data_IF_810388843624
#
_entry.id   IF_810388843624
#
_cell.length_a   1.000
_cell.length_b   1.000
_cell.length_c   1.000
_cell.angle_alpha   90.00
_cell.angle_beta   90.00
_cell.angle_gamma   90.00
#
_symmetry.space_group_name_H-M   'P 1'
#
loop_
_entity.id
_entity.type
_entity.pdbx_description
1 polymer ?
#
# COMPACT_ATOMS: atom_id res chain seq x y z
N UNK A 1 7.58 -22.53 12.39
CA UNK A 1 7.03 -21.21 12.84
C UNK A 1 6.00 -20.67 12.55
N UNK A 2 5.12 -20.24 13.77
CA UNK A 2 4.09 -19.33 13.10
C UNK A 2 3.58 -18.60 14.51
N UNK A 3 3.24 -17.57 13.21
CA UNK A 3 3.44 -15.89 14.17
C UNK A 3 1.89 -15.71 13.82
N UNK A 4 0.62 -15.86 14.94
CA UNK A 4 -0.39 -15.41 15.11
C UNK A 4 -0.47 -14.41 15.91
N UNK A 5 -0.51 -12.83 14.69
CA UNK A 5 -1.41 -11.61 15.22
C UNK A 5 -2.89 -11.96 14.84
N UNK A 6 -3.85 -11.06 15.93
CA UNK A 6 -5.26 -11.09 15.75
C UNK A 6 -5.36 -10.09 14.54
N UNK A 7 -5.17 -10.53 13.62
CA UNK A 7 -6.12 -9.34 12.23
C UNK A 7 -7.15 -9.87 12.47
N UNK A 8 -9.01 -9.30 12.53
CA UNK A 8 -9.70 -9.37 11.79
C UNK A 8 -9.91 -9.39 10.54
N UNK A 9 -10.45 -11.13 10.28
CA UNK A 9 -10.43 -11.48 8.79
C UNK A 9 -10.99 -10.73 8.27
N UNK A 10 -10.28 -9.83 6.75
CA UNK A 10 -10.87 -9.19 6.03
C UNK A 10 -11.76 -10.25 5.14
N UNK A 11 -13.45 -9.90 5.09
CA UNK A 11 -14.28 -10.72 4.32
C UNK A 11 -14.43 -10.47 3.24
N UNK A 12 -13.67 -9.41 2.64
CA UNK A 12 -13.83 -9.37 1.20
C UNK A 12 -12.48 -9.60 0.67
N UNK A 13 -12.82 -10.41 -0.35
CA UNK A 13 -11.82 -11.62 -1.09
C UNK A 13 -11.21 -12.77 -0.39
N UNK A 14 -11.91 -13.46 0.34
CA UNK A 14 -11.77 -14.69 0.77
C UNK A 14 -10.60 -15.14 1.60
N UNK A 15 -9.93 -13.76 2.28
CA UNK A 15 -8.62 -13.94 2.64
C UNK A 15 -7.56 -13.64 2.21
N UNK A 16 -7.46 -13.24 0.98
CA UNK A 16 -6.63 -12.70 0.42
C UNK A 16 -6.35 -11.41 0.03
N UNK A 17 -5.65 -10.84 0.16
CA UNK A 17 -4.77 -9.50 0.46
C UNK A 17 -4.21 -9.92 -0.84
N UNK A 18 -5.27 -9.43 -2.35
CA UNK A 18 -4.19 -9.32 -3.32
C UNK A 18 -3.51 -8.01 -3.75
N UNK A 19 -3.02 -7.57 -2.54
CA UNK A 19 -2.13 -5.98 -2.44
C UNK A 19 -0.71 -6.63 -2.75
N UNK A 20 -0.13 -7.74 -2.76
CA UNK A 20 1.39 -7.93 -2.83
C UNK A 20 1.20 -8.73 -3.87
N UNK A 21 2.68 -8.71 -4.55
CA UNK A 21 3.42 -9.81 -5.25
C UNK A 21 3.62 -11.12 -4.96
N UNK A 22 3.32 -12.08 -4.52
CA UNK A 22 2.98 -13.57 -3.94
C UNK A 22 4.51 -13.54 -3.15
N UNK A 23 5.83 -12.68 -2.88
CA UNK A 23 7.16 -12.50 -2.85
C UNK A 23 7.51 -11.53 -1.73
N UNK A 24 6.43 -10.79 -1.43
CA UNK A 24 6.80 -9.82 -0.37
C UNK A 24 6.62 -9.94 0.99
N UNK A 25 7.61 -8.96 2.08
CA UNK A 25 7.37 -9.47 3.00
C UNK A 25 6.44 -7.88 3.45
N UNK A 26 5.90 -8.21 5.05
CA UNK A 26 5.38 -7.35 5.37
C UNK A 26 6.10 -5.74 5.41
N UNK A 27 6.89 -5.98 5.71
CA UNK A 27 8.06 -4.90 5.43
C UNK A 27 8.32 -4.19 4.56
N UNK A 28 8.45 -5.03 3.57
CA UNK A 28 9.25 -4.50 1.82
C UNK A 28 8.00 -3.84 1.68
N UNK A 29 6.42 -4.13 1.85
CA UNK A 29 5.53 -3.64 1.76
C UNK A 29 5.74 -1.89 2.51
N UNK A 30 5.83 -2.16 3.49
CA UNK A 30 5.93 -0.79 4.67
C UNK A 30 6.68 0.05 3.99
N UNK A 31 8.03 -0.27 3.33
CA UNK A 31 8.85 0.09 2.73
C UNK A 31 8.63 0.85 1.68
N UNK A 32 7.88 0.05 0.86
CA UNK A 32 7.42 0.59 -0.58
C UNK A 32 6.21 1.56 -0.88
N UNK A 33 5.55 1.20 0.14
CA UNK A 33 4.51 2.52 0.53
C UNK A 33 4.99 3.32 1.06
N UNK A 34 6.07 3.60 1.76
CA UNK A 34 6.43 5.07 2.28
C UNK A 34 7.36 5.81 1.12
N UNK A 35 8.31 4.76 0.19
CA UNK A 35 8.85 5.26 -0.92
C UNK A 35 7.78 5.88 -1.48
N UNK A 36 7.34 5.55 -2.10
CA UNK A 36 6.15 6.02 -2.85
C UNK A 36 5.73 7.02 -2.36
N UNK A 37 4.78 7.08 -1.32
CA UNK A 37 4.54 8.69 -0.16
C UNK A 37 5.91 9.68 -0.43
N UNK A 38 6.97 9.05 -0.22
CA UNK A 38 8.10 10.78 -0.49
C UNK A 38 8.04 10.72 -1.90
N UNK A 39 8.18 9.77 -3.11
CA UNK A 39 8.22 10.39 -4.37
C UNK A 39 6.52 10.59 -4.51
N UNK A 40 5.24 11.10 -3.88
CA UNK A 40 4.18 11.33 -4.32
C UNK A 40 4.01 12.67 -5.11
N UNK A 41 3.06 12.30 -6.25
CA UNK A 41 2.61 13.45 -7.17
C UNK A 41 0.83 13.70 -6.97
N UNK A 42 0.73 14.76 -7.38
CA UNK A 42 -1.06 14.75 -7.04
C UNK A 42 -1.55 14.46 -8.48
N UNK A 43 -2.89 13.76 -8.20
CA UNK A 43 -3.51 13.12 -9.24
C UNK A 43 -4.80 14.14 -9.57
N UNK A 44 -5.34 13.95 -8.39
CA UNK A 44 -6.66 13.91 -8.32
C UNK A 44 -7.68 14.18 -6.70
N UNK A 45 -8.12 15.24 -6.44
CA UNK A 45 -9.31 15.55 -5.03
C UNK A 45 -8.12 15.24 -3.78
N UNK A 46 -8.33 14.11 -3.27
CA UNK A 46 -7.42 13.14 -2.32
C UNK A 46 -6.27 11.82 -2.60
N UNK A 47 -6.44 12.09 -4.25
CA UNK A 47 -5.34 10.62 -4.67
C UNK A 47 -4.05 11.21 -5.24
N UNK A 48 -3.11 10.60 -5.15
CA UNK A 48 -1.71 10.33 -5.43
C UNK A 48 -1.25 9.26 -5.67
N UNK A 49 -0.18 9.44 -6.66
CA UNK A 49 0.34 8.07 -7.05
C UNK A 49 2.32 8.64 -6.95
N UNK A 50 3.14 7.51 -6.36
CA UNK A 50 4.17 7.61 -6.23
C UNK A 50 4.92 6.34 -6.93
N UNK A 51 5.57 6.49 -7.78
CA UNK A 51 6.75 5.75 -8.09
C UNK A 51 7.83 5.03 -7.25
N UNK A 52 8.49 3.81 -6.08
CA UNK A 52 9.04 2.99 -5.98
C UNK A 52 10.38 2.78 -6.82
N UNK A 53 11.70 3.06 -6.11
CA UNK A 53 12.45 2.27 -6.85
C UNK A 53 12.80 0.95 -7.47
N UNK A 54 12.11 0.34 -7.56
CA UNK A 54 11.52 -1.12 -8.01
C UNK A 54 10.81 -0.51 -9.59
N UNK A 55 10.09 0.31 -9.75
CA UNK A 55 8.95 1.03 -11.09
C UNK A 55 7.83 0.38 -10.51
N UNK A 56 7.41 -0.05 -9.50
CA UNK A 56 6.09 -0.31 -9.11
C UNK A 56 5.69 0.90 -8.52
N UNK A 57 4.50 1.42 -9.45
CA UNK A 57 3.79 2.39 -8.70
C UNK A 57 2.49 2.16 -8.28
N UNK A 58 2.32 2.96 -6.51
CA UNK A 58 1.27 2.83 -5.75
C UNK A 58 0.45 4.30 -6.05
N UNK A 59 -0.64 4.22 -6.41
CA UNK A 59 -1.70 4.99 -5.84
C UNK A 59 -1.95 5.22 -4.50
N UNK A 60 -2.10 6.63 -3.71
CA UNK A 60 -2.55 6.28 -2.38
C UNK A 60 -3.98 7.80 -1.96
N UNK A 61 -4.63 7.50 -1.38
CA UNK A 61 -5.65 8.21 -0.83
C UNK A 61 -4.98 8.64 0.52
N UNK A 62 -4.84 10.19 0.42
CA UNK A 62 -4.20 11.11 2.28
C UNK A 62 -5.81 11.86 2.60
N UNK A 63 -5.55 11.98 4.19
CA UNK A 63 -6.92 12.53 4.62
C UNK A 63 -5.98 14.52 4.73
N UNK A 64 -6.96 15.05 5.14
CA UNK A 64 -6.86 16.66 5.51
C UNK A 64 -5.39 16.75 6.18
N UNK A 65 -4.76 15.93 6.90
CA UNK A 65 -3.38 16.16 7.68
C UNK A 65 -2.25 15.16 7.20
N UNK A 66 -2.70 14.97 5.50
CA UNK A 66 -1.66 14.07 4.95
C UNK A 66 -1.29 12.84 4.93
N UNK A 67 -1.79 12.42 5.69
CA UNK A 67 -2.22 10.59 6.76
C UNK A 67 -2.56 9.81 5.48
N UNK A 68 -2.31 8.62 5.19
CA UNK A 68 -2.62 7.80 4.33
C UNK A 68 -3.52 7.02 5.07
N UNK A 69 -5.01 7.27 4.28
CA UNK A 69 -6.10 6.48 4.53
C UNK A 69 -5.63 4.93 3.40
N UNK A 70 -5.50 4.86 2.52
CA UNK A 70 -4.90 3.75 1.68
C UNK A 70 -4.31 3.99 0.58
N UNK A 71 -3.38 2.60 0.19
CA UNK A 71 -2.60 2.67 -1.10
C UNK A 71 -2.82 1.02 -1.64
N UNK A 72 -2.26 1.14 -2.86
CA UNK A 72 -2.04 -0.25 -3.52
C UNK A 72 -1.64 0.11 -4.60
N UNK A 73 -0.96 -0.94 -5.24
CA UNK A 73 -0.21 -0.90 -6.65
C UNK A 73 -1.21 -0.72 -7.68
N UNK A 74 -0.49 -0.57 -8.93
CA UNK A 74 -1.38 -0.18 -9.80
C UNK A 74 -0.48 -1.00 -10.91
N UNK A 75 -1.52 -1.93 -11.64
CA UNK A 75 -0.95 -2.47 -12.48
C UNK A 75 -1.29 -2.53 -13.90
#
# INVERSE_FOLDING_TARGET
MNILMGGIPKTANGGFSTFYLKSMSPQEVVDSINEAYQNRVYIRGNTYSGLTSSGMEIEMFLDKNEKIISAYPVY
#
